data_IF_865604931336
#
_entry.id   IF_865604931336
#
_cell.length_a   1.000
_cell.length_b   1.000
_cell.length_c   1.000
_cell.angle_alpha   90.00
_cell.angle_beta   90.00
_cell.angle_gamma   90.00
#
_symmetry.space_group_name_H-M   'P 1'
#
loop_
_entity.id
_entity.type
_entity.pdbx_description
1 polymer ?
#
# COMPACT_ATOMS: atom_id res chain seq x y z
N UNK A 1 -100.33 11.90 -43.13
CA UNK A 1 -98.71 11.44 -44.21
C UNK A 1 -98.05 11.11 -43.17
N UNK A 2 -98.11 9.73 -43.30
CA UNK A 2 -97.46 8.93 -42.11
C UNK A 2 -96.54 7.41 -42.34
N UNK A 3 -95.45 7.64 -43.61
CA UNK A 3 -94.90 6.36 -44.02
C UNK A 3 -93.44 7.17 -44.03
N UNK A 4 -92.40 6.26 -43.02
CA UNK A 4 -91.31 6.39 -43.13
C UNK A 4 -90.08 6.64 -41.83
N UNK A 5 -90.77 6.41 -40.76
CA UNK A 5 -89.78 6.88 -39.60
C UNK A 5 -89.19 5.28 -38.81
N UNK A 6 -89.84 4.38 -39.62
CA UNK A 6 -89.30 2.56 -39.24
C UNK A 6 -88.21 2.39 -40.46
N UNK A 7 -88.73 3.01 -41.35
CA UNK A 7 -87.79 2.88 -42.64
C UNK A 7 -85.98 3.38 -42.47
N UNK A 8 -85.89 4.32 -41.69
CA UNK A 8 -84.94 5.63 -41.72
C UNK A 8 -84.49 4.36 -40.07
N UNK A 9 -85.17 4.28 -39.32
CA UNK A 9 -84.42 3.63 -38.33
C UNK A 9 -83.58 2.56 -38.54
N UNK A 10 -84.71 1.75 -39.49
CA UNK A 10 -83.82 0.62 -39.66
C UNK A 10 -82.34 0.45 -40.77
N UNK A 11 -82.38 1.72 -41.65
CA UNK A 11 -81.68 1.89 -42.12
C UNK A 11 -80.19 2.56 -41.62
N UNK A 12 -80.28 3.05 -40.28
CA UNK A 12 -79.13 3.40 -39.56
C UNK A 12 -78.59 2.69 -38.35
N UNK A 13 -79.49 1.32 -38.31
CA UNK A 13 -79.02 0.09 -37.50
C UNK A 13 -78.42 -0.92 -38.68
N UNK A 14 -78.57 -1.04 -39.88
CA UNK A 14 -77.74 -1.62 -40.81
C UNK A 14 -76.41 -0.70 -40.75
N UNK A 15 -76.48 0.43 -40.83
CA UNK A 15 -74.65 1.34 -41.09
C UNK A 15 -73.96 1.08 -39.87
N UNK A 16 -75.09 1.02 -38.64
CA UNK A 16 -73.76 1.03 -37.03
C UNK A 16 -73.14 -0.26 -37.39
N UNK A 17 -74.03 -1.56 -37.86
CA UNK A 17 -73.82 -2.81 -37.91
C UNK A 17 -72.24 -2.88 -39.12
N UNK A 18 -72.03 -2.40 -40.63
CA UNK A 18 -71.58 -2.84 -41.20
C UNK A 18 -70.19 -1.57 -40.62
N UNK A 19 -70.11 -0.52 -39.68
CA UNK A 19 -69.09 0.44 -39.43
C UNK A 19 -68.66 -0.85 -37.95
N UNK A 20 -69.55 -1.80 -37.02
CA UNK A 20 -68.62 -2.58 -36.18
C UNK A 20 -68.16 -3.52 -37.25
N UNK A 21 -68.40 -3.63 -37.91
CA UNK A 21 -68.23 -5.00 -38.84
C UNK A 21 -66.73 -4.46 -39.50
N UNK A 22 -66.42 -3.42 -40.00
CA UNK A 22 -65.47 -3.12 -40.62
C UNK A 22 -64.22 -2.58 -39.46
N UNK A 23 -64.45 -1.90 -38.36
CA UNK A 23 -63.78 -2.03 -37.34
C UNK A 23 -63.23 -3.21 -36.69
N UNK A 24 -64.00 -4.23 -36.45
CA UNK A 24 -63.67 -5.47 -36.65
C UNK A 24 -62.52 -6.68 -36.96
N UNK A 25 -62.88 -6.11 -38.50
CA UNK A 25 -61.83 -6.38 -39.83
C UNK A 25 -60.51 -5.61 -39.79
N UNK A 26 -60.62 -4.18 -39.48
CA UNK A 26 -59.47 -3.49 -39.37
C UNK A 26 -59.06 -4.02 -38.21
N UNK A 27 -59.52 -4.26 -37.26
CA UNK A 27 -58.30 -4.42 -35.68
C UNK A 27 -57.97 -5.74 -35.68
N UNK A 28 -58.16 -6.94 -36.61
CA UNK A 28 -58.20 -8.41 -37.23
C UNK A 28 -56.14 -8.31 -37.85
N UNK A 29 -56.90 -7.13 -38.47
CA UNK A 29 -55.97 -6.96 -39.47
C UNK A 29 -54.31 -6.30 -39.27
N UNK A 30 -54.80 -5.57 -38.05
CA UNK A 30 -54.05 -4.70 -37.67
C UNK A 30 -53.14 -5.55 -36.94
N UNK A 31 -53.81 -6.38 -35.22
CA UNK A 31 -52.99 -7.07 -34.65
C UNK A 31 -51.43 -7.73 -34.89
N UNK A 32 -51.84 -8.39 -36.29
CA UNK A 32 -50.78 -9.53 -36.54
C UNK A 32 -49.40 -8.62 -37.04
N UNK A 33 -49.69 -7.28 -37.59
CA UNK A 33 -48.62 -6.64 -37.41
C UNK A 33 -47.95 -5.88 -36.63
N UNK A 34 -48.64 -5.61 -35.88
CA UNK A 34 -48.44 -4.66 -34.35
C UNK A 34 -47.55 -5.83 -34.02
N UNK A 35 -47.85 -6.90 -33.49
CA UNK A 35 -47.22 -7.80 -32.65
C UNK A 35 -45.87 -8.24 -33.38
N UNK A 36 -45.59 -8.09 -34.78
CA UNK A 36 -44.33 -8.24 -35.51
C UNK A 36 -43.39 -7.65 -34.76
N UNK A 37 -43.87 -6.03 -35.34
CA UNK A 37 -43.20 -4.28 -34.92
C UNK A 37 -42.95 -5.02 -33.33
N UNK A 38 -43.51 -5.47 -32.52
CA UNK A 38 -42.95 -5.09 -30.84
C UNK A 38 -41.88 -6.31 -30.71
N UNK A 39 -42.27 -7.45 -31.85
CA UNK A 39 -41.03 -8.30 -31.47
C UNK A 39 -39.86 -8.32 -31.74
N UNK A 40 -39.97 -7.16 -33.20
CA UNK A 40 -38.34 -6.71 -33.43
C UNK A 40 -37.24 -6.00 -33.37
N UNK A 41 -38.89 -4.64 -32.85
CA UNK A 41 -38.23 -3.75 -31.51
C UNK A 41 -37.55 -4.51 -30.21
N UNK A 42 -38.23 -5.67 -29.74
CA UNK A 42 -37.81 -6.01 -28.50
C UNK A 42 -36.71 -6.97 -28.78
N UNK A 43 -36.37 -7.75 -29.68
CA UNK A 43 -34.82 -8.05 -30.50
C UNK A 43 -33.84 -6.79 -30.67
N UNK A 44 -34.24 -6.29 -31.48
CA UNK A 44 -33.14 -4.99 -31.65
C UNK A 44 -32.75 -4.20 -29.87
N UNK A 45 -33.82 -4.07 -29.08
CA UNK A 45 -33.09 -3.20 -28.46
C UNK A 45 -32.70 -4.34 -27.05
N UNK A 46 -33.16 -5.79 -26.99
CA UNK A 46 -32.21 -6.54 -26.60
C UNK A 46 -30.55 -6.59 -26.62
N UNK A 47 -30.79 -7.08 -27.92
CA UNK A 47 -29.30 -6.80 -28.66
C UNK A 47 -28.31 -5.41 -28.25
N UNK A 48 -29.17 -4.68 -28.18
CA UNK A 48 -28.58 -3.41 -28.36
C UNK A 48 -28.11 -3.26 -26.62
N UNK A 49 -29.00 -3.63 -25.70
CA UNK A 49 -28.50 -3.78 -24.65
C UNK A 49 -27.61 -4.88 -23.32
N UNK A 50 -27.12 -5.44 -24.65
CA UNK A 50 -26.44 -6.57 -24.22
C UNK A 50 -24.77 -6.19 -25.28
N UNK A 51 -25.09 -5.33 -26.13
CA UNK A 51 -23.87 -4.54 -26.68
C UNK A 51 -23.24 -3.42 -25.60
N UNK A 52 -23.92 -2.75 -25.18
CA UNK A 52 -23.82 -1.63 -24.23
C UNK A 52 -23.43 -2.31 -23.08
N UNK A 53 -23.46 -3.44 -22.41
CA UNK A 53 -23.05 -4.34 -21.32
C UNK A 53 -22.11 -4.49 -21.40
N UNK A 54 -21.64 -5.07 -22.65
CA UNK A 54 -20.11 -5.71 -22.86
C UNK A 54 -19.24 -4.43 -22.90
N UNK A 55 -19.63 -3.50 -23.40
CA UNK A 55 -19.29 -1.99 -23.54
C UNK A 55 -18.54 -1.63 -22.39
N UNK A 56 -19.68 -1.28 -21.02
CA UNK A 56 -19.33 -1.25 -19.75
C UNK A 56 -18.67 -2.21 -19.16
N UNK A 57 -18.55 -3.34 -19.30
CA UNK A 57 -17.23 -4.41 -18.96
C UNK A 57 -16.61 -4.24 -18.89
N UNK A 58 -16.40 -3.95 -20.36
CA UNK A 58 -14.38 -3.85 -20.78
C UNK A 58 -13.98 -2.42 -20.33
N UNK A 59 -14.73 -1.58 -20.47
CA UNK A 59 -14.91 0.05 -19.77
C UNK A 59 -14.35 -0.26 -18.49
N UNK A 60 -15.07 -0.80 -17.70
CA UNK A 60 -14.53 -0.89 -16.65
C UNK A 60 -13.36 -1.83 -16.33
N UNK A 61 -13.25 -2.83 -16.78
CA UNK A 61 -11.87 -3.42 -16.82
C UNK A 61 -11.08 -2.61 -17.21
N UNK A 62 -10.74 -1.84 -18.29
CA UNK A 62 -9.60 -1.49 -18.71
C UNK A 62 -9.37 0.42 -17.75
N UNK A 63 -10.44 0.19 -16.90
CA UNK A 63 -10.32 1.10 -16.40
C UNK A 63 -9.75 0.52 -14.55
N UNK A 64 -9.99 -0.45 -14.53
CA UNK A 64 -9.33 -1.39 -13.25
C UNK A 64 -7.74 -1.65 -13.67
N UNK A 65 -8.14 -1.81 -14.85
CA UNK A 65 -6.35 -2.36 -15.35
C UNK A 65 -5.66 -1.32 -15.11
N UNK A 66 -5.95 0.14 -16.00
CA UNK A 66 -5.01 1.20 -15.59
C UNK A 66 -5.05 1.85 -13.73
N UNK A 67 -6.39 1.78 -13.55
CA UNK A 67 -5.98 2.11 -11.95
C UNK A 67 -5.12 1.11 -11.43
N UNK A 68 -5.07 -0.29 -11.74
CA UNK A 68 -3.95 -1.11 -11.22
C UNK A 68 -2.43 -0.37 -11.67
N UNK A 69 -2.02 -0.56 -12.84
CA UNK A 69 -0.99 0.09 -13.42
C UNK A 69 -0.68 1.26 -13.13
N UNK A 70 -1.12 2.32 -12.64
CA UNK A 70 -0.83 3.35 -11.83
C UNK A 70 -0.55 2.92 -10.39
N UNK A 71 -1.15 2.60 -9.94
CA UNK A 71 -0.87 1.61 -8.27
C UNK A 71 0.45 0.94 -8.23
N UNK A 72 0.87 0.34 -9.46
CA UNK A 72 1.99 -0.61 -9.65
C UNK A 72 3.10 0.17 -9.64
N UNK A 73 2.70 1.65 -10.40
CA UNK A 73 4.14 2.27 -11.27
C UNK A 73 3.95 2.91 -9.95
N UNK A 74 3.26 3.66 -9.25
CA UNK A 74 3.29 4.59 -7.61
C UNK A 74 4.03 3.16 -6.78
N UNK A 75 3.87 2.14 -6.90
CA UNK A 75 4.92 1.24 -5.52
C UNK A 75 6.23 1.46 -6.29
N UNK A 76 6.67 1.55 -7.48
CA UNK A 76 8.00 1.35 -7.71
C UNK A 76 8.09 2.64 -7.72
N UNK A 77 7.81 3.98 -7.97
CA UNK A 77 8.36 5.20 -7.74
C UNK A 77 8.73 5.36 -6.39
N UNK A 78 7.87 4.93 -5.95
CA UNK A 78 7.79 4.84 -3.47
C UNK A 78 9.06 3.87 -3.60
N UNK A 79 9.13 2.44 -3.81
CA UNK A 79 10.43 1.66 -3.78
C UNK A 79 11.77 2.44 -4.08
N UNK A 80 12.24 2.97 -5.28
CA UNK A 80 13.08 3.49 -5.80
C UNK A 80 13.64 4.92 -5.16
N UNK A 81 12.39 5.42 -4.42
CA UNK A 81 13.27 6.40 -3.95
C UNK A 81 13.65 6.32 -2.31
N UNK A 82 12.52 5.18 -1.90
CA UNK A 82 13.38 5.06 -0.65
C UNK A 82 14.54 4.07 -0.80
N UNK A 83 14.90 3.76 -2.04
CA UNK A 83 16.21 2.89 -2.02
C UNK A 83 16.99 3.88 -2.26
N UNK A 84 17.10 4.73 -2.92
CA UNK A 84 17.80 6.23 -2.86
C UNK A 84 18.00 6.92 -1.60
N UNK A 85 17.33 6.83 -0.83
CA UNK A 85 16.81 7.35 0.23
C UNK A 85 18.06 6.77 1.38
N UNK A 86 17.34 5.35 1.11
CA UNK A 86 18.53 4.36 2.28
C UNK A 86 19.90 4.45 1.92
N UNK A 87 20.61 4.53 0.36
CA UNK A 87 21.87 4.61 -0.09
C UNK A 87 22.32 5.69 0.96
N UNK A 88 21.57 6.62 0.32
CA UNK A 88 22.17 8.34 1.01
C UNK A 88 22.44 8.42 2.42
N UNK A 89 21.32 7.20 2.99
CA UNK A 89 21.83 7.27 4.84
C UNK A 89 23.19 6.55 4.97
N UNK A 90 22.70 5.48 4.67
CA UNK A 90 23.77 4.33 4.75
C UNK A 90 25.30 5.30 4.44
N UNK A 91 25.90 6.17 3.37
CA UNK A 91 26.39 6.91 2.87
C UNK A 91 27.20 8.25 4.17
N UNK A 92 25.92 8.72 4.55
CA UNK A 92 25.99 9.56 5.65
C UNK A 92 26.34 8.98 6.70
N UNK A 93 25.73 7.70 7.35
CA UNK A 93 26.21 7.64 8.27
C UNK A 93 27.55 6.66 8.11
N UNK A 94 28.09 6.10 7.00
CA UNK A 94 29.41 5.76 6.99
C UNK A 94 29.97 6.97 7.51
N UNK A 95 30.10 8.04 6.46
CA UNK A 95 30.72 9.11 6.56
C UNK A 95 31.14 9.33 8.34
N UNK A 96 29.65 9.67 8.95
CA UNK A 96 29.61 10.12 10.23
C UNK A 96 30.78 9.33 11.16
N UNK A 97 30.72 7.82 10.80
CA UNK A 97 31.40 6.79 11.39
C UNK A 97 32.83 7.11 11.01
N UNK A 98 33.25 7.27 10.53
CA UNK A 98 35.37 7.43 9.75
C UNK A 98 34.76 9.33 10.57
N UNK A 99 34.37 9.69 10.52
CA UNK A 99 35.07 11.17 10.99
C UNK A 99 34.94 10.79 12.54
N UNK A 100 34.06 10.39 13.39
CA UNK A 100 34.39 9.71 14.44
C UNK A 100 35.48 9.10 15.03
N UNK A 101 35.66 8.01 13.80
CA UNK A 101 37.15 6.75 14.25
C UNK A 101 38.35 7.99 13.88
N UNK A 102 38.01 9.34 13.43
CA UNK A 102 39.39 10.05 12.73
C UNK A 102 39.50 11.14 14.42
N UNK A 103 38.33 11.59 14.63
CA UNK A 103 38.63 12.13 15.81
C UNK A 103 38.78 11.18 16.99
N UNK A 104 38.44 9.94 17.58
CA UNK A 104 38.74 9.26 18.29
C UNK A 104 40.29 8.83 18.06
N UNK A 105 41.02 8.55 16.89
CA UNK A 105 42.36 8.40 16.47
C UNK A 105 43.34 9.71 17.14
N UNK A 106 42.86 10.73 16.72
CA UNK A 106 43.72 11.97 16.98
C UNK A 106 43.50 12.40 18.33
N UNK A 107 42.72 11.88 18.91
CA UNK A 107 42.34 12.22 20.78
C UNK A 107 43.68 11.42 21.09
N UNK A 108 43.25 10.02 20.81
CA UNK A 108 44.24 8.83 21.19
C UNK A 108 45.79 9.38 20.88
N UNK A 109 46.09 9.91 19.83
CA UNK A 109 47.85 10.49 19.12
C UNK A 109 47.85 11.38 20.27
N UNK A 110 47.02 12.58 20.78
CA UNK A 110 47.32 13.87 21.47
C UNK A 110 47.81 13.14 22.70
N UNK A 111 46.82 12.04 23.42
CA UNK A 111 46.97 11.84 24.75
C UNK A 111 47.87 10.93 24.78
N UNK A 112 48.36 10.12 23.56
CA UNK A 112 49.85 9.40 23.49
C UNK A 112 51.05 10.28 23.91
N UNK A 113 50.65 11.27 22.95
CA UNK A 113 51.96 12.27 22.76
C UNK A 113 52.25 13.14 24.17
N UNK A 114 51.28 13.58 24.48
CA UNK A 114 51.29 14.10 25.94
C UNK A 114 51.92 13.32 27.46
N UNK A 115 51.65 12.09 27.11
CA UNK A 115 51.69 11.01 27.71
C UNK A 115 53.95 10.69 27.46
N UNK A 116 54.06 10.83 26.86
CA UNK A 116 55.20 10.76 26.17
C UNK A 116 56.48 11.78 26.84
N UNK A 117 57.34 11.54 28.03
CA UNK A 117 58.02 12.04 28.34
C UNK A 117 57.89 12.77 29.91
N UNK A 118 56.17 12.00 30.02
CA UNK A 118 55.99 12.62 31.67
C UNK A 118 56.27 11.22 32.59
N UNK A 119 57.09 10.69 33.01
CA UNK A 119 56.86 9.53 33.93
C UNK A 119 56.33 9.94 35.42
N UNK A 120 56.74 10.71 35.80
CA UNK A 120 56.10 11.38 37.18
C UNK A 120 54.66 11.63 37.19
N UNK A 121 54.15 12.41 36.31
CA UNK A 121 52.97 12.50 35.86
C UNK A 121 52.04 10.76 35.88
N UNK A 122 52.25 10.22 35.01
CA UNK A 122 52.63 8.90 35.04
C UNK A 122 52.11 8.01 36.41
N UNK A 123 53.22 8.17 37.13
CA UNK A 123 53.49 7.90 38.45
C UNK A 123 52.45 8.57 39.48
N UNK A 124 52.31 9.70 39.30
CA UNK A 124 50.76 9.94 40.13
C UNK A 124 49.59 9.66 39.48
N UNK A 125 49.17 10.17 38.38
CA UNK A 125 47.98 8.92 38.20
C UNK A 125 47.76 7.50 38.72
N UNK A 126 49.11 6.57 38.51
CA UNK A 126 48.80 5.76 38.85
C UNK A 126 48.38 5.40 40.17
N UNK A 127 49.45 6.23 40.79
CA UNK A 127 49.24 5.99 42.71
C UNK A 127 47.75 6.65 42.78
N UNK A 128 47.22 7.74 42.56
CA UNK A 128 45.81 8.13 42.51
C UNK A 128 44.54 7.17 42.36
N UNK A 129 44.68 6.65 41.13
CA UNK A 129 44.21 5.61 40.98
C UNK A 129 44.14 4.38 41.76
N UNK A 130 45.08 3.94 42.35
CA UNK A 130 45.21 3.15 43.43
C UNK A 130 44.56 3.71 44.44
N UNK A 131 44.69 4.85 44.95
CA UNK A 131 43.87 5.49 46.20
C UNK A 131 42.22 5.48 46.25
N UNK A 132 42.00 5.61 44.56
CA UNK A 132 40.61 5.84 44.51
C UNK A 132 39.57 4.49 44.34
N UNK A 133 40.15 3.29 44.81
CA UNK A 133 39.71 2.26 45.00
C UNK A 133 39.08 1.45 43.82
N UNK A 134 39.01 1.85 42.84
CA UNK A 134 38.01 0.76 41.58
C UNK A 134 39.60 0.00 40.68
N UNK A 135 40.49 -0.32 41.57
CA UNK A 135 41.68 -1.43 40.99
C UNK A 135 40.70 -2.68 41.48
N UNK A 136 40.22 -3.34 40.16
CA UNK A 136 39.50 -5.14 40.68
C UNK A 136 41.30 -5.77 41.07
N UNK A 137 41.27 -5.90 42.22
CA UNK A 137 42.55 -6.77 42.28
C UNK A 137 42.24 -8.08 41.59
N UNK A 138 42.57 -8.17 40.70
CA UNK A 138 43.51 -9.66 40.23
C UNK A 138 44.83 -10.01 40.37
N UNK A 139 44.42 -10.89 41.21
CA UNK A 139 45.43 -11.88 41.87
C UNK A 139 45.73 -12.95 41.08
N UNK A 140 47.44 -12.31 40.99
CA UNK A 140 48.12 -13.41 40.26
C UNK A 140 48.47 -14.24 41.21
N UNK A 141 48.66 -15.47 40.79
CA UNK A 141 49.20 -16.22 41.81
C UNK A 141 50.61 -16.38 41.64
N UNK A 142 51.27 -16.42 42.28
CA UNK A 142 52.96 -16.55 42.11
C UNK A 142 52.93 -17.68 42.16
N UNK A 143 53.03 -18.72 41.23
CA UNK A 143 53.06 -20.34 40.94
C UNK A 143 52.64 -21.32 41.74
N UNK A 144 52.15 -21.29 43.67
CA UNK A 144 52.11 -22.28 44.17
C UNK A 144 50.74 -22.06 44.86
N UNK A 145 49.92 -21.18 45.17
CA UNK A 145 48.68 -20.80 45.66
C UNK A 145 48.68 -21.34 46.96
N UNK A 146 49.99 -21.18 47.56
CA UNK A 146 49.95 -20.95 49.23
C UNK A 146 50.26 -19.52 49.66
N UNK A 147 49.90 -19.11 50.50
CA UNK A 147 50.64 -17.93 51.42
C UNK A 147 51.69 -17.97 51.95
N UNK A 148 52.68 -17.34 51.64
CA UNK A 148 53.84 -16.99 52.66
C UNK A 148 53.27 -17.31 54.08
N UNK A 149 53.96 -18.02 54.93
CA UNK A 149 53.30 -18.50 56.22
C UNK A 149 54.36 -17.88 57.50
N UNK A 150 55.78 -17.45 56.26
CA UNK A 150 57.00 -17.29 57.42
C UNK A 150 57.16 -15.58 57.64
N UNK A 151 56.10 -14.93 57.77
CA UNK A 151 56.54 -13.58 58.71
C UNK A 151 56.03 -14.07 59.83
N UNK A 152 56.81 -14.51 60.74
CA UNK A 152 56.02 -14.91 62.09
C UNK A 152 56.78 -15.74 63.19
N UNK A 153 58.15 -15.54 63.55
CA UNK A 153 58.93 -16.42 63.99
C UNK A 153 60.29 -16.16 64.57
N UNK A 154 60.05 -14.71 65.02
CA UNK A 154 61.21 -14.02 65.87
C UNK A 154 60.29 -14.47 67.42
N UNK A 155 61.10 -15.67 68.20
CA UNK A 155 61.37 -15.71 69.27
C UNK A 155 61.24 -17.31 70.03
N UNK A 156 62.79 -17.59 69.59
CA UNK A 156 63.51 -18.45 70.93
C UNK A 156 65.04 -19.09 70.28
#
# INVERSE_FOLDING_TARGET
MYQNRQALAVGSLFMLLLISVAIVVMSFWAWPKYNLYRMEMQGRAALKEAEWSKQILIEEARARETAALMQANARVTLAEAEGKAAVVRAKAEGLADIERAKAAAESNRIIGESLKGNTEYLRYIWIKGLQDGKGERIYIPTEAGLPILEAGNLAK
#
